data_IF_860787896502
#
_entry.id   IF_860787896502
#
_cell.length_a   1.000
_cell.length_b   1.000
_cell.length_c   1.000
_cell.angle_alpha   90.00
_cell.angle_beta   90.00
_cell.angle_gamma   90.00
#
_symmetry.space_group_name_H-M   'P 1'
#
loop_
_entity.id
_entity.type
_entity.pdbx_description
1 polymer ?
#
# COMPACT_ATOMS: atom_id res chain seq x y z
N UNK A 1 -30.92 -20.57 -1.70
CA UNK A 1 -29.67 -21.97 -2.70
C UNK A 1 -29.31 -22.68 -1.61
N UNK A 2 -29.86 -23.84 -2.15
CA UNK A 2 -29.34 -24.76 -0.87
C UNK A 2 -28.57 -25.77 -1.45
N UNK A 3 -27.67 -25.80 -0.27
CA UNK A 3 -25.93 -26.70 -0.90
C UNK A 3 -26.00 -27.88 0.09
N UNK A 4 -26.36 -28.89 -0.66
CA UNK A 4 -26.08 -30.32 0.06
C UNK A 4 -24.77 -30.29 0.60
N UNK A 5 -24.34 -30.42 1.74
CA UNK A 5 -23.04 -31.26 2.28
C UNK A 5 -23.21 -32.93 2.48
N UNK A 6 -22.79 -33.36 1.73
CA UNK A 6 -22.76 -34.86 1.41
C UNK A 6 -21.23 -35.81 2.40
N UNK A 7 -21.53 -35.94 2.80
CA UNK A 7 -20.76 -37.19 3.61
C UNK A 7 -19.66 -37.92 2.82
N UNK A 8 -18.35 -37.77 2.39
CA UNK A 8 -17.58 -38.68 1.48
C UNK A 8 -17.15 -40.15 2.17
N UNK A 9 -17.67 -40.32 3.01
CA UNK A 9 -17.65 -41.47 3.70
C UNK A 9 -18.23 -42.81 4.74
N UNK A 10 -18.74 -43.64 4.78
CA UNK A 10 -19.59 -44.38 5.61
C UNK A 10 -19.45 -43.97 7.19
N UNK A 11 -20.87 -43.83 8.44
CA UNK A 11 -19.91 -43.34 9.76
C UNK A 11 -21.58 -42.63 10.45
N UNK A 12 -20.94 -42.82 11.59
CA UNK A 12 -22.31 -41.91 12.43
C UNK A 12 -22.04 -40.59 12.31
N UNK A 13 -22.91 -39.88 11.97
CA UNK A 13 -22.97 -38.30 12.33
C UNK A 13 -23.24 -37.75 13.56
N UNK A 14 -22.79 -37.47 14.18
CA UNK A 14 -23.37 -36.51 15.37
C UNK A 14 -22.72 -34.68 15.23
N UNK A 15 -24.11 -34.14 14.81
CA UNK A 15 -24.27 -32.71 14.88
C UNK A 15 -23.72 -31.72 16.18
N UNK A 16 -22.40 -30.99 15.65
CA UNK A 16 -22.33 -30.01 16.82
C UNK A 16 -22.69 -28.58 16.55
N UNK A 17 -23.88 -28.37 15.58
CA UNK A 17 -24.27 -27.04 15.59
C UNK A 17 -26.17 -27.40 15.83
N UNK A 18 -26.72 -26.98 16.27
CA UNK A 18 -28.38 -26.87 15.98
C UNK A 18 -29.06 -26.26 14.37
N UNK A 19 -30.19 -26.46 14.10
CA UNK A 19 -30.72 -26.39 12.97
C UNK A 19 -31.03 -24.53 13.14
N UNK A 20 -30.44 -24.07 11.87
CA UNK A 20 -31.16 -22.58 12.24
C UNK A 20 -30.11 -21.69 12.38
N UNK A 21 -29.20 -22.21 13.25
CA UNK A 21 -27.76 -21.30 13.25
C UNK A 21 -27.16 -20.85 12.46
N UNK A 22 -26.66 -19.61 12.09
CA UNK A 22 -25.51 -19.35 10.84
C UNK A 22 -24.29 -19.39 11.12
N UNK A 23 -23.96 -19.68 9.98
CA UNK A 23 -22.24 -20.12 10.27
C UNK A 23 -20.85 -19.68 9.33
N UNK A 24 -20.03 -19.62 9.68
CA UNK A 24 -18.58 -19.24 9.27
C UNK A 24 -18.30 -20.14 8.55
N UNK A 25 -16.79 -19.72 7.61
CA UNK A 25 -16.52 -20.44 6.83
C UNK A 25 -15.22 -20.75 7.52
N UNK A 26 -15.07 -22.35 7.75
CA UNK A 26 -14.95 -22.78 8.82
C UNK A 26 -15.06 -23.88 10.04
N UNK A 27 -16.41 -23.14 10.33
CA UNK A 27 -17.27 -23.72 11.36
C UNK A 27 -17.34 -25.14 11.44
N UNK A 28 -17.65 -25.98 12.41
CA UNK A 28 -17.41 -27.31 12.92
C UNK A 28 -19.01 -27.58 12.69
N UNK A 29 -19.64 -28.11 11.81
CA UNK A 29 -20.95 -28.58 12.15
C UNK A 29 -21.36 -29.83 12.64
N UNK A 30 -20.30 -30.60 11.74
CA UNK A 30 -20.35 -32.16 13.02
C UNK A 30 -19.24 -32.87 12.66
N UNK A 31 -19.40 -34.04 13.60
CA UNK A 31 -18.05 -35.03 13.89
C UNK A 31 -18.74 -36.52 12.84
N UNK A 32 -18.17 -36.54 11.94
CA UNK A 32 -17.96 -38.08 11.31
C UNK A 32 -17.20 -39.26 12.12
N UNK A 33 -17.72 -40.38 12.74
CA UNK A 33 -17.53 -41.35 13.47
C UNK A 33 -17.09 -42.01 12.29
N UNK A 34 -16.27 -42.92 11.68
CA UNK A 34 -16.01 -43.25 10.43
C UNK A 34 -16.37 -45.17 10.86
N UNK A 35 -16.98 -46.01 10.24
CA UNK A 35 -17.52 -46.89 10.05
C UNK A 35 -15.84 -47.87 10.14
N UNK A 36 -14.91 -47.67 9.03
CA UNK A 36 -13.51 -47.49 8.93
C UNK A 36 -12.60 -46.50 8.83
N UNK A 37 -12.00 -46.59 10.32
CA UNK A 37 -10.86 -45.31 10.04
C UNK A 37 -9.63 -45.57 9.38
N UNK A 38 -9.59 -46.46 9.16
CA UNK A 38 -8.38 -46.66 7.98
C UNK A 38 -8.61 -46.23 6.45
N UNK A 39 -9.64 -45.97 5.99
CA UNK A 39 -9.90 -45.54 4.69
C UNK A 39 -9.61 -43.84 5.24
N UNK A 40 -9.15 -42.91 5.78
CA UNK A 40 -8.88 -41.68 6.21
C UNK A 40 -7.00 -41.53 5.95
N UNK A 41 -7.11 -41.22 5.01
CA UNK A 41 -5.00 -40.59 5.13
C UNK A 41 -5.39 -39.68 6.18
N UNK A 42 -4.86 -39.78 7.55
CA UNK A 42 -3.86 -38.69 8.36
C UNK A 42 -3.28 -38.14 7.73
N UNK A 43 -2.82 -36.90 7.35
CA UNK A 43 -2.02 -35.65 7.24
C UNK A 43 -0.65 -36.44 8.02
N UNK A 44 0.36 -36.77 7.60
CA UNK A 44 1.59 -37.29 7.97
C UNK A 44 2.66 -36.04 8.52
N UNK A 45 3.11 -35.58 9.23
CA UNK A 45 4.43 -34.61 9.50
C UNK A 45 4.81 -34.89 8.31
N UNK A 46 5.44 -33.85 7.55
CA UNK A 46 6.53 -33.98 6.57
C UNK A 46 8.15 -34.16 7.31
N UNK A 47 8.63 -34.90 6.96
CA UNK A 47 9.67 -35.79 7.73
C UNK A 47 11.10 -35.80 6.46
N UNK A 48 10.49 -35.67 5.17
CA UNK A 48 11.73 -35.10 3.93
C UNK A 48 12.00 -33.70 4.10
N UNK A 49 13.50 -33.10 3.20
CA UNK A 49 14.22 -32.36 3.06
C UNK A 49 13.28 -31.35 2.05
N UNK A 50 13.27 -30.19 2.55
CA UNK A 50 12.21 -29.17 1.54
C UNK A 50 13.30 -28.90 0.05
N UNK A 51 12.41 -29.15 -0.95
CA UNK A 51 13.41 -29.19 -2.31
C UNK A 51 14.15 -27.50 -1.77
N UNK A 52 15.49 -27.50 -2.43
CA UNK A 52 16.37 -26.25 -2.56
C UNK A 52 15.30 -25.26 -3.17
N UNK A 53 14.99 -23.98 -2.43
CA UNK A 53 13.90 -23.17 -3.12
C UNK A 53 15.42 -22.37 -3.86
N UNK A 54 15.32 -22.47 -5.27
CA UNK A 54 15.91 -21.13 -5.92
C UNK A 54 15.69 -19.97 -5.66
N UNK A 55 16.92 -19.28 -6.06
CA UNK A 55 16.73 -17.51 -6.07
C UNK A 55 15.80 -17.01 -5.87
N UNK A 56 15.01 -16.47 -5.29
CA UNK A 56 13.84 -15.80 -5.25
C UNK A 56 13.58 -15.40 -6.49
N UNK A 57 12.28 -15.54 -7.20
CA UNK A 57 12.48 -15.19 -8.54
C UNK A 57 11.83 -13.87 -7.95
N UNK A 58 12.41 -12.64 -9.82
CA UNK A 58 12.23 -11.32 -8.56
C UNK A 58 10.72 -10.94 -9.16
N UNK A 59 10.06 -10.68 -8.05
CA UNK A 59 8.63 -10.62 -8.64
C UNK A 59 8.45 -9.90 -9.36
N UNK A 60 8.00 -9.72 -10.37
CA UNK A 60 7.80 -8.11 -10.64
C UNK A 60 8.44 -7.47 -11.71
N UNK A 61 9.49 -7.32 -12.93
CA UNK A 61 9.85 -6.46 -13.60
C UNK A 61 9.44 -5.40 -14.29
N UNK A 62 7.55 -4.98 -13.93
CA UNK A 62 6.60 -4.01 -14.61
C UNK A 62 6.93 -3.35 -13.53
N UNK A 63 7.31 -1.58 -14.30
CA UNK A 63 7.51 -0.57 -14.16
C UNK A 63 6.40 -0.05 -11.99
N UNK A 64 5.38 -0.10 -12.10
CA UNK A 64 4.31 -0.51 -11.14
C UNK A 64 5.02 -1.69 -10.11
N UNK A 65 5.41 -2.57 -10.22
CA UNK A 65 5.70 -3.65 -9.08
C UNK A 65 7.24 -3.15 -8.44
N UNK A 66 8.32 -2.54 -9.38
CA UNK A 66 9.39 -1.78 -9.04
C UNK A 66 9.23 -0.71 -8.58
N UNK A 67 7.85 0.51 -8.75
CA UNK A 67 7.87 0.76 -7.14
C UNK A 67 6.94 0.69 -6.17
N UNK A 68 6.02 -0.02 -6.32
CA UNK A 68 5.57 -0.65 -4.61
C UNK A 68 6.16 -1.01 -4.20
N UNK A 69 7.67 -2.02 -5.02
CA UNK A 69 8.67 -2.49 -4.14
C UNK A 69 9.46 -1.51 -3.76
N UNK A 70 10.21 -0.50 -4.19
CA UNK A 70 10.66 0.23 -3.80
C UNK A 70 10.11 1.42 -2.55
N UNK A 71 9.09 1.82 -2.89
CA UNK A 71 8.31 2.76 -1.84
C UNK A 71 7.98 1.73 -0.59
N UNK A 72 7.39 0.57 -0.46
CA UNK A 72 7.58 -0.41 0.60
C UNK A 72 9.01 -0.94 1.61
N UNK A 73 9.68 -0.88 0.57
CA UNK A 73 11.17 -0.89 1.13
C UNK A 73 11.66 0.37 1.90
N UNK A 74 11.35 1.90 1.58
CA UNK A 74 11.74 3.06 1.90
C UNK A 74 10.83 3.22 2.80
N UNK A 75 9.50 2.61 3.17
CA UNK A 75 8.54 2.55 4.01
C UNK A 75 8.96 1.84 5.72
N UNK A 76 9.34 0.57 5.23
CA UNK A 76 10.35 0.41 6.04
C UNK A 76 11.56 0.52 6.66
N UNK A 77 12.55 1.18 6.03
CA UNK A 77 13.45 1.92 6.57
C UNK A 77 13.16 2.66 7.31
N UNK A 78 12.13 3.85 6.56
CA UNK A 78 11.28 5.14 7.96
C UNK A 78 10.95 4.58 9.20
N UNK A 79 10.25 3.11 8.92
CA UNK A 79 9.71 2.27 10.03
C UNK A 79 10.26 2.18 11.16
N UNK A 80 11.78 2.07 10.67
CA UNK A 80 13.10 1.59 11.74
C UNK A 80 13.59 0.40 11.11
N UNK A 81 13.18 0.08 10.25
CA UNK A 81 13.89 -1.54 9.57
C UNK A 81 15.78 -1.02 9.55
N UNK A 82 16.44 -1.70 10.08
CA UNK A 82 17.95 -0.86 9.17
C UNK A 82 18.04 -2.14 8.04
N UNK A 83 18.23 -0.95 7.16
CA UNK A 83 18.65 -1.81 5.66
C UNK A 83 19.58 -0.53 5.01
N UNK A 84 20.15 -0.22 5.48
CA UNK A 84 21.99 0.42 4.85
C UNK A 84 22.12 0.04 3.68
N UNK A 85 22.11 -0.95 3.36
CA UNK A 85 23.02 -1.77 2.41
C UNK A 85 22.15 -1.57 0.91
N UNK A 86 20.63 -1.31 0.95
CA UNK A 86 20.45 -1.16 -0.07
C UNK A 86 19.47 -0.07 -0.25
N UNK A 87 19.09 0.90 0.89
CA UNK A 87 18.69 1.98 0.84
C UNK A 87 18.86 3.12 -0.09
N UNK A 88 19.90 3.57 -0.39
CA UNK A 88 20.69 4.36 -1.54
C UNK A 88 20.39 4.03 -2.91
N UNK A 89 20.61 2.47 -3.29
CA UNK A 89 20.02 1.76 -4.67
C UNK A 89 18.75 1.92 -4.38
N UNK A 90 18.16 1.48 -3.72
CA UNK A 90 16.77 1.32 -4.01
C UNK A 90 15.88 2.77 -3.89
N UNK A 91 16.93 4.07 -3.22
CA UNK A 91 15.83 5.49 -3.12
C UNK A 91 16.18 6.06 -4.45
N UNK A 92 17.20 5.41 -5.50
CA UNK A 92 18.14 5.68 -6.80
C UNK A 92 17.25 5.39 -7.88
N UNK A 93 16.56 3.64 -7.71
CA UNK A 93 15.87 2.69 -8.83
C UNK A 93 13.99 3.67 -8.25
N UNK A 94 13.61 4.36 -7.29
CA UNK A 94 12.78 5.00 -6.75
C UNK A 94 12.53 6.48 -7.59
N UNK A 95 13.99 6.84 -8.02
CA UNK A 95 13.30 7.90 -8.76
C UNK A 95 13.51 7.74 -10.40
N UNK A 96 14.23 6.76 -10.52
CA UNK A 96 14.01 6.23 -11.94
C UNK A 96 12.98 5.82 -12.44
N UNK A 97 12.20 5.11 -11.41
CA UNK A 97 10.93 4.41 -12.08
C UNK A 97 9.69 5.43 -11.98
N UNK A 98 9.78 6.61 -10.93
CA UNK A 98 8.98 7.98 -11.14
C UNK A 98 9.48 8.63 -12.26
N UNK A 99 9.87 8.80 -13.13
CA UNK A 99 10.49 9.36 -13.95
C UNK A 99 9.78 8.78 -15.53
N UNK A 100 9.70 6.89 -15.41
CA UNK A 100 9.07 5.70 -16.14
C UNK A 100 7.91 6.43 -16.95
N UNK A 101 7.63 6.62 -18.13
CA UNK A 101 6.10 7.11 -18.59
C UNK A 101 5.29 5.94 -18.57
N UNK A 102 5.65 4.68 -18.51
CA UNK A 102 4.52 3.69 -18.30
C UNK A 102 4.21 3.03 -16.87
N UNK A 103 4.92 4.01 -15.90
CA UNK A 103 4.60 4.05 -14.29
C UNK A 103 2.90 4.02 -14.74
N UNK A 104 2.44 5.26 -14.80
CA UNK A 104 1.01 5.60 -14.61
C UNK A 104 0.09 4.41 -15.49
N UNK A 105 0.13 3.99 -16.74
CA UNK A 105 -0.30 2.83 -17.16
C UNK A 105 0.30 1.62 -16.63
N UNK A 106 1.00 1.16 -16.16
CA UNK A 106 1.00 0.02 -15.70
C UNK A 106 0.45 0.40 -14.40
N UNK A 107 0.24 0.90 -13.48
CA UNK A 107 -0.66 0.98 -12.17
C UNK A 107 -2.12 0.91 -12.66
N UNK A 108 -2.52 1.74 -13.30
CA UNK A 108 -3.82 1.80 -13.73
C UNK A 108 -4.80 0.49 -14.22
N UNK A 109 -3.57 -0.27 -14.96
CA UNK A 109 -3.79 -1.42 -15.88
C UNK A 109 -4.19 -2.71 -14.61
N UNK A 110 -3.04 -2.80 -13.64
CA UNK A 110 -3.08 -3.61 -12.63
C UNK A 110 -3.97 -3.31 -11.80
N UNK A 111 -4.83 -2.12 -11.39
CA UNK A 111 -5.77 -1.98 -10.78
C UNK A 111 -7.26 -1.99 -11.56
N UNK A 112 -7.38 -2.22 -12.91
CA UNK A 112 -8.39 -2.66 -13.96
C UNK A 112 -8.76 -4.27 -13.72
N UNK A 113 -6.96 -4.80 -13.52
CA UNK A 113 -7.53 -5.99 -13.76
C UNK A 113 -8.03 -6.64 -11.77
N UNK A 114 -8.06 -6.20 -11.38
CA UNK A 114 -8.28 -6.51 -9.68
C UNK A 114 -9.83 -5.76 -9.89
N UNK A 115 -10.39 -5.08 -10.41
CA UNK A 115 -11.86 -4.73 -10.81
C UNK A 115 -12.62 -5.03 -12.04
N UNK A 116 -11.82 -5.87 -12.55
CA UNK A 116 -12.63 -6.56 -13.91
C UNK A 116 -13.67 -7.59 -13.14
N UNK A 117 -14.81 -7.36 -14.05
CA UNK A 117 -15.71 -8.32 -13.12
C UNK A 117 -16.80 -7.70 -12.33
N UNK A 118 -16.15 -6.26 -11.85
CA UNK A 118 -16.91 -5.86 -10.77
C UNK A 118 -17.37 -4.67 -10.70
N UNK A 119 -17.01 -3.96 -12.52
CA UNK A 119 -16.62 -2.93 -13.28
C UNK A 119 -18.08 -2.93 -14.15
N UNK A 120 -18.98 -2.33 -14.52
CA UNK A 120 -19.85 -2.50 -15.61
C UNK A 120 -18.83 -2.53 -16.79
N UNK A 121 -18.98 -3.14 -17.75
CA UNK A 121 -18.10 -3.20 -19.14
C UNK A 121 -18.02 -2.45 -19.59
N UNK A 122 -19.16 -1.66 -20.20
CA UNK A 122 -18.96 0.15 -20.95
C UNK A 122 -18.44 0.68 -20.57
N UNK A 123 -18.06 0.64 -19.07
CA UNK A 123 -17.35 1.58 -18.28
C UNK A 123 -16.06 1.50 -18.54
N UNK A 124 -15.35 -0.06 -18.33
CA UNK A 124 -14.24 -0.47 -18.34
C UNK A 124 -13.49 -0.14 -19.93
N UNK A 125 -14.42 -0.75 -21.10
CA UNK A 125 -14.43 -0.26 -22.34
C UNK A 125 -13.85 1.22 -22.72
N UNK A 126 -14.55 1.97 -22.03
CA UNK A 126 -14.41 3.96 -22.50
C UNK A 126 -12.85 4.19 -21.46
N UNK A 127 -13.04 3.60 -20.52
CA UNK A 127 -11.84 4.02 -19.85
C UNK A 127 -10.52 3.27 -20.70
N UNK A 128 -10.36 2.11 -21.24
CA UNK A 128 -9.74 1.68 -21.68
C UNK A 128 -9.57 2.28 -23.31
N UNK A 129 -10.02 2.86 -23.90
CA UNK A 129 -10.61 3.42 -24.79
C UNK A 129 -9.55 4.95 -24.74
N UNK A 130 -9.84 4.97 -23.74
CA UNK A 130 -9.55 6.42 -23.32
C UNK A 130 -7.70 6.28 -23.01
N UNK A 131 -7.32 5.10 -22.28
CA UNK A 131 -5.79 4.92 -22.56
C UNK A 131 -5.33 4.38 -23.86
N UNK A 132 -5.88 3.53 -24.84
CA UNK A 132 -5.20 3.49 -25.36
C UNK A 132 -5.27 4.90 -26.56
N UNK A 133 -6.33 5.76 -27.08
CA UNK A 133 -6.07 6.96 -27.86
C UNK A 133 -5.26 7.82 -27.01
N UNK A 134 -4.88 7.59 -25.62
CA UNK A 134 -3.38 8.55 -25.47
C UNK A 134 -2.13 7.68 -26.10
N UNK A 135 -2.10 6.32 -25.62
CA UNK A 135 -0.87 6.16 -26.39
C UNK A 135 -0.86 6.00 -27.70
N UNK A 136 -1.48 6.24 -28.44
CA UNK A 136 -1.76 6.17 -30.11
C UNK A 136 -1.23 7.81 -30.52
N UNK A 137 -1.25 8.40 -29.72
CA UNK A 137 -1.30 9.97 -30.26
C UNK A 137 0.19 10.41 -29.94
N UNK A 138 0.99 9.41 -28.84
CA UNK A 138 2.30 9.51 -29.16
C UNK A 138 2.98 11.12 -28.17
N UNK A 139 1.65 10.98 -27.33
CA UNK A 139 2.02 12.18 -26.21
C UNK A 139 2.64 11.28 -24.74
N UNK A 140 3.54 10.13 -25.03
CA UNK A 140 3.93 9.29 -24.08
C UNK A 140 4.24 10.34 -22.57
N UNK A 141 4.14 11.71 -22.73
CA UNK A 141 4.74 11.60 -21.24
C UNK A 141 3.13 12.56 -20.51
N UNK A 142 1.81 12.70 -20.99
CA UNK A 142 0.68 13.19 -20.48
C UNK A 142 -0.29 11.92 -20.24
N UNK A 143 -0.23 11.21 -19.15
CA UNK A 143 -1.71 10.42 -18.88
C UNK A 143 -2.49 10.62 -18.78
N UNK A 144 -3.74 10.43 -19.19
CA UNK A 144 -4.74 11.10 -19.14
C UNK A 144 -6.09 10.84 -18.14
N UNK A 145 -5.41 11.26 -16.52
CA UNK A 145 -6.11 11.24 -15.35
C UNK A 145 -6.96 11.77 -15.54
N UNK A 146 -7.12 13.13 -16.29
CA UNK A 146 -8.25 14.02 -16.02
C UNK A 146 -9.39 13.29 -16.85
N UNK A 147 -9.23 12.98 -18.29
CA UNK A 147 -9.95 12.58 -18.68
C UNK A 147 -11.01 11.02 -18.51
N UNK A 148 -9.66 10.30 -17.89
CA UNK A 148 -10.41 9.16 -17.17
C UNK A 148 -11.12 9.18 -16.28
N UNK A 149 -10.82 10.26 -15.09
CA UNK A 149 -11.77 10.69 -14.46
C UNK A 149 -13.14 11.40 -14.96
N UNK A 150 -13.05 12.19 -15.25
CA UNK A 150 -14.60 12.80 -16.14
C UNK A 150 -15.10 11.61 -16.57
N UNK A 151 -14.77 10.26 -17.50
CA UNK A 151 -15.70 9.30 -17.43
C UNK A 151 -15.96 8.62 -16.68
N UNK A 152 -15.26 8.44 -15.63
CA UNK A 152 -16.01 8.03 -14.02
C UNK A 152 -16.96 9.06 -13.35
N UNK A 153 -16.86 10.11 -13.63
CA UNK A 153 -17.53 10.80 -12.51
C UNK A 153 -19.03 10.92 -13.46
N UNK A 154 -18.76 11.01 -15.06
CA UNK A 154 -20.01 11.12 -15.29
C UNK A 154 -20.89 9.90 -15.83
N UNK A 155 -20.16 9.18 -15.38
CA UNK A 155 -20.96 7.35 -15.37
C UNK A 155 -21.92 6.94 -14.22
N UNK A 156 -21.13 7.59 -13.28
CA UNK A 156 -21.51 7.67 -11.75
C UNK A 156 -23.07 8.93 -11.48
N UNK A 157 -22.84 10.05 -11.89
CA UNK A 157 -23.65 10.76 -12.35
C UNK A 157 -24.87 10.64 -13.02
N UNK A 158 -24.78 9.86 -14.15
CA UNK A 158 -25.96 9.63 -15.38
C UNK A 158 -26.60 8.13 -15.23
N UNK A 159 -25.52 7.17 -14.79
CA UNK A 159 -26.20 5.71 -15.03
C UNK A 159 -26.19 5.22 -13.59
N UNK A 160 -25.81 5.65 -12.60
CA UNK A 160 -25.82 5.34 -11.26
C UNK A 160 -27.24 5.91 -10.20
N UNK A 161 -28.19 5.39 -9.54
CA UNK A 161 -29.06 5.74 -9.03
C UNK A 161 -28.49 6.40 -8.13
N UNK A 162 -29.20 7.54 -7.46
CA UNK A 162 -28.30 8.29 -6.69
C UNK A 162 -28.66 7.74 -4.73
N UNK A 163 -29.34 6.91 -4.86
CA UNK A 163 -28.89 5.76 -3.70
C UNK A 163 -27.53 5.10 -3.36
N UNK A 164 -27.23 4.50 -4.76
CA UNK A 164 -26.50 3.50 -5.10
C UNK A 164 -24.83 4.40 -5.06
N UNK A 165 -25.03 5.35 -5.43
CA UNK A 165 -23.34 6.24 -6.34
C UNK A 165 -22.47 6.07 -4.89
N UNK A 166 -22.43 6.66 -3.65
CA UNK A 166 -21.60 6.11 -2.41
C UNK A 166 -21.07 4.80 -2.47
N UNK A 167 -22.24 3.83 -2.73
CA UNK A 167 -21.53 2.41 -2.44
C UNK A 167 -20.41 2.07 -3.99
N UNK A 168 -20.80 2.69 -5.09
CA UNK A 168 -20.21 2.31 -6.23
C UNK A 168 -18.93 3.43 -6.12
N UNK A 169 -18.90 4.32 -5.83
CA UNK A 169 -17.71 5.33 -5.51
C UNK A 169 -16.89 4.69 -4.44
N UNK A 170 -17.15 3.59 -3.64
CA UNK A 170 -16.67 3.14 -2.79
C UNK A 170 -16.09 1.83 -3.15
N UNK A 171 -16.64 1.04 -4.16
CA UNK A 171 -16.04 0.55 -4.73
C UNK A 171 -15.45 0.28 -6.28
N UNK A 172 -14.80 1.56 -6.55
CA UNK A 172 -13.76 2.40 -7.56
C UNK A 172 -12.81 3.00 -6.81
N UNK A 173 -12.74 3.04 -5.72
CA UNK A 173 -12.24 4.40 -4.52
C UNK A 173 -10.30 3.94 -5.10
N UNK A 174 -10.13 2.53 -5.25
CA UNK A 174 -8.33 2.95 -5.55
C UNK A 174 -8.39 3.18 -7.62
N UNK A 175 -9.44 3.21 -8.37
CA UNK A 175 -9.26 3.66 -9.31
C UNK A 175 -9.16 5.07 -8.97
N UNK A 176 -10.01 5.86 -8.73
CA UNK A 176 -10.21 6.89 -7.76
C UNK A 176 -8.38 7.78 -7.67
N UNK A 177 -8.23 7.28 -6.36
CA UNK A 177 -7.34 7.25 -5.48
C UNK A 177 -5.48 7.16 -6.39
N UNK A 178 -5.75 6.31 -7.61
CA UNK A 178 -4.57 6.21 -8.54
C UNK A 178 -4.92 7.84 -9.43
N UNK A 179 -5.78 7.92 -10.03
CA UNK A 179 -6.00 8.88 -10.89
C UNK A 179 -5.79 10.44 -10.11
N UNK A 180 -5.73 10.24 -9.06
CA UNK A 180 -5.53 11.87 -8.17
C UNK A 180 -4.55 12.02 -7.76
N UNK A 181 -3.46 10.90 -7.98
CA UNK A 181 -1.95 10.45 -8.17
C UNK A 181 -1.31 11.15 -8.95
N UNK A 182 -2.36 11.34 -10.26
CA UNK A 182 -1.51 11.55 -11.35
C UNK A 182 -2.29 12.50 -12.12
N UNK A 183 -3.23 13.60 -11.61
CA UNK A 183 -3.87 14.66 -11.83
C UNK A 183 -2.55 15.80 -12.39
N UNK A 184 -1.69 15.18 -11.45
CA UNK A 184 -0.63 16.62 -11.80
C UNK A 184 0.89 16.37 -12.65
N UNK A 185 0.41 14.97 -13.54
CA UNK A 185 1.16 14.15 -14.55
C UNK A 185 2.56 13.57 -13.43
N UNK A 186 3.61 13.09 -14.02
CA UNK A 186 4.38 12.37 -13.57
C UNK A 186 5.06 13.19 -12.40
N UNK A 187 5.25 14.52 -12.68
CA UNK A 187 5.69 15.59 -11.58
C UNK A 187 4.83 15.23 -10.12
N UNK A 188 3.61 15.60 -10.49
CA UNK A 188 2.65 15.39 -9.19
C UNK A 188 2.87 14.72 -8.43
N UNK A 189 3.21 13.36 -9.38
CA UNK A 189 2.92 11.86 -8.63
C UNK A 189 4.54 12.01 -7.61
N UNK A 190 5.03 12.34 -8.00
CA UNK A 190 6.82 12.93 -7.58
C UNK A 190 6.75 13.10 -6.64
N UNK A 191 5.63 14.68 -6.57
CA UNK A 191 5.59 15.49 -5.09
C UNK A 191 4.75 14.82 -4.28
N UNK A 192 4.20 13.92 -4.60
CA UNK A 192 3.25 13.43 -3.65
C UNK A 192 3.66 12.00 -3.14
N UNK A 193 4.61 11.47 -3.74
CA UNK A 193 5.39 10.17 -3.13
C UNK A 193 6.81 10.78 -2.12
N UNK A 194 7.09 11.26 -2.76
CA UNK A 194 8.27 12.48 -1.79
C UNK A 194 7.70 12.86 -0.74
N UNK A 195 6.04 13.51 -0.53
CA UNK A 195 5.96 14.20 0.93
C UNK A 195 5.16 13.07 1.48
N UNK A 196 4.67 12.00 0.68
CA UNK A 196 3.91 10.93 1.06
C UNK A 196 5.44 10.13 2.31
N UNK A 197 6.57 9.91 1.91
CA UNK A 197 7.80 9.09 2.80
C UNK A 197 8.34 10.04 3.46
N UNK A 198 7.72 11.88 3.37
CA UNK A 198 8.46 12.70 4.59
C UNK A 198 7.42 12.59 5.70
N UNK A 199 6.31 12.68 5.62
CA UNK A 199 4.83 12.36 5.99
C UNK A 199 5.44 11.35 7.06
N UNK A 200 5.19 9.69 6.51
CA UNK A 200 5.60 9.11 7.46
C UNK A 200 6.52 8.93 8.80
N UNK A 201 7.51 9.84 7.74
CA UNK A 201 9.14 10.10 8.99
C UNK A 201 8.39 10.84 10.13
N UNK A 202 8.04 12.47 9.45
CA UNK A 202 7.37 13.19 10.35
C UNK A 202 6.19 12.78 11.08
N UNK A 203 5.11 11.46 10.91
CA UNK A 203 4.44 11.04 11.81
C UNK A 203 5.08 10.48 13.08
N UNK A 204 6.01 9.40 12.64
CA UNK A 204 6.89 8.82 13.37
C UNK A 204 7.77 9.65 14.61
N UNK A 205 8.20 10.66 14.34
CA UNK A 205 8.99 11.91 15.13
C UNK A 205 7.82 12.73 15.96
N UNK A 206 6.93 12.97 15.43
CA UNK A 206 6.00 13.55 16.11
C UNK A 206 5.28 13.13 17.71
N UNK A 207 5.47 11.46 17.06
CA UNK A 207 5.00 10.31 18.90
C UNK A 207 6.45 10.41 19.87
N UNK A 208 7.27 11.25 19.49
CA UNK A 208 8.00 11.09 20.01
C UNK A 208 8.55 12.52 20.93
N UNK A 209 8.03 13.58 20.64
CA UNK A 209 8.28 14.44 20.65
C UNK A 209 8.08 15.01 21.97
N UNK A 210 8.22 14.33 23.06
CA UNK A 210 7.98 14.31 24.83
C UNK A 210 8.81 13.62 25.35
N UNK A 211 8.27 13.38 26.18
CA UNK A 211 9.09 12.08 27.57
C UNK A 211 9.56 11.08 26.65
N UNK A 212 10.35 10.12 25.91
CA UNK A 212 10.42 8.88 25.43
C UNK A 212 8.98 7.77 26.30
N UNK A 213 9.60 7.35 27.95
CA UNK A 213 9.05 6.67 28.59
C UNK A 213 7.68 6.55 28.47
N UNK A 214 6.93 8.05 28.57
CA UNK A 214 5.60 8.81 28.79
C UNK A 214 4.75 8.14 27.62
N UNK A 215 5.64 8.17 26.43
CA UNK A 215 4.96 7.58 24.76
C UNK A 215 5.28 6.30 24.63
N UNK A 216 6.06 5.83 25.14
CA UNK A 216 5.74 4.25 25.05
C UNK A 216 5.06 3.82 26.10
N UNK A 217 4.67 3.77 26.98
CA UNK A 217 3.38 3.35 28.27
C UNK A 217 2.21 3.87 27.10
N UNK A 218 2.05 4.83 26.77
CA UNK A 218 0.74 5.68 26.32
C UNK A 218 0.70 4.63 24.71
N UNK A 219 1.52 3.96 24.31
CA UNK A 219 1.66 3.17 22.96
C UNK A 219 1.01 1.85 23.59
N UNK A 220 1.99 1.44 24.46
CA UNK A 220 1.15 0.52 25.05
C UNK A 220 0.21 0.12 25.63
N UNK A 221 -0.39 0.84 26.29
CA UNK A 221 -1.68 0.78 26.53
C UNK A 221 -2.73 1.10 25.58
N UNK A 222 -2.49 2.01 24.18
CA UNK A 222 -3.14 2.13 22.49
C UNK A 222 -3.00 0.69 22.18
N UNK A 223 -2.09 0.28 21.67
CA UNK A 223 -1.89 -1.22 21.37
C UNK A 223 -1.43 -2.33 21.94
N UNK A 224 -2.30 -2.72 23.07
CA UNK A 224 -2.30 -4.27 24.44
C UNK A 224 -2.15 -5.32 23.80
N UNK A 225 -3.66 -5.46 22.55
CA UNK A 225 -2.99 -6.74 21.83
C UNK A 225 -1.94 -6.89 20.55
N UNK A 226 -1.10 -6.09 20.07
CA UNK A 226 -0.19 -5.97 19.05
C UNK A 226 0.96 -4.68 19.95
N UNK A 227 1.64 -5.80 20.57
CA UNK A 227 2.78 -5.30 21.21
C UNK A 227 4.44 -5.43 20.12
N UNK A 228 4.15 -6.10 18.91
CA UNK A 228 5.27 -6.21 17.89
C UNK A 228 5.27 -4.51 17.28
N UNK A 229 3.63 -4.24 17.09
CA UNK A 229 3.53 -2.69 16.50
C UNK A 229 4.37 -1.75 17.48
N UNK A 230 4.26 -2.12 18.80
CA UNK A 230 4.78 -1.25 19.66
C UNK A 230 6.47 -1.13 19.92
N UNK A 231 7.30 -2.14 19.55
CA UNK A 231 8.19 -2.34 19.82
C UNK A 231 9.12 -1.81 18.14
N UNK A 232 8.04 -1.99 16.94
CA UNK A 232 8.49 -1.56 15.77
C UNK A 232 8.12 -0.13 15.82
N UNK A 233 7.42 0.49 16.23
CA UNK A 233 7.65 1.99 16.51
C UNK A 233 8.46 2.80 17.53
N UNK A 234 8.50 2.13 18.68
CA UNK A 234 10.17 2.55 19.30
C UNK A 234 10.99 2.52 18.55
N UNK A 235 11.09 1.38 17.87
CA UNK A 235 12.49 1.39 16.84
C UNK A 235 12.95 2.45 15.93
N UNK A 236 11.99 2.24 15.69
CA UNK A 236 11.67 3.36 14.09
C UNK A 236 12.34 4.75 14.45
N UNK A 237 12.02 4.91 16.11
CA UNK A 237 12.37 6.13 16.94
C UNK A 237 13.72 6.09 17.02
N UNK A 238 14.11 5.15 17.75
CA UNK A 238 15.94 4.98 18.65
C UNK A 238 17.05 4.73 17.78
N UNK A 239 17.10 3.88 16.81
CA UNK A 239 17.94 3.03 16.42
C UNK A 239 18.01 3.14 14.55
N UNK A 240 17.02 4.44 14.27
CA UNK A 240 17.74 4.02 12.50
C UNK A 240 18.31 5.33 12.27
N UNK A 241 19.82 4.87 12.18
CA UNK A 241 21.04 5.93 11.10
C UNK A 241 20.54 5.47 9.93
N UNK A 242 20.04 4.54 9.28
CA UNK A 242 19.30 4.40 7.99
C UNK A 242 18.58 5.36 7.78
N UNK A 243 17.46 5.72 8.30
CA UNK A 243 16.25 6.65 8.73
C UNK A 243 16.43 8.07 8.42
N UNK A 244 17.28 8.27 8.93
CA UNK A 244 17.99 9.88 9.01
C UNK A 244 18.81 10.06 7.86
N UNK A 245 19.39 9.40 7.11
CA UNK A 245 20.37 9.09 6.05
C UNK A 245 19.49 8.88 5.25
N UNK A 246 18.20 8.43 5.23
CA UNK A 246 17.49 8.25 3.71
C UNK A 246 16.53 9.59 3.74
N UNK A 247 16.36 10.42 5.05
CA UNK A 247 15.53 11.68 4.86
C UNK A 247 16.51 12.53 4.25
N UNK A 248 17.76 12.78 4.31
CA UNK A 248 18.86 13.39 4.10
C UNK A 248 18.22 13.56 2.66
N UNK A 249 18.94 12.27 2.22
CA UNK A 249 19.05 11.83 1.00
C UNK A 249 17.39 12.31 0.08
N UNK A 250 16.79 12.29 0.94
CA UNK A 250 15.04 13.07 0.02
C UNK A 250 15.28 14.19 0.00
N UNK A 251 15.99 15.05 1.31
CA UNK A 251 16.07 16.45 1.03
C UNK A 251 17.33 17.08 0.02
N UNK A 252 18.36 16.25 0.01
CA UNK A 252 19.24 16.45 -1.39
C UNK A 252 18.74 16.23 -2.59
N UNK A 253 17.43 15.46 -2.72
CA UNK A 253 17.21 15.36 -3.83
C UNK A 253 16.06 16.30 -4.05
N UNK A 254 15.70 17.15 -2.94
CA UNK A 254 14.28 17.91 -3.02
C UNK A 254 15.30 19.32 -3.75
N UNK A 255 16.14 19.48 -3.23
CA UNK A 255 17.13 20.44 -2.91
C UNK A 255 17.15 20.78 -4.98
N UNK A 256 18.43 19.43 -5.04
CA UNK A 256 18.61 19.07 -6.43
C UNK A 256 17.70 19.03 -7.82
N UNK A 257 16.71 18.71 -7.13
CA UNK A 257 15.49 17.95 -8.61
C UNK A 257 14.26 19.30 -9.05
N UNK A 258 14.44 20.35 -8.57
CA UNK A 258 13.64 21.91 -8.67
C UNK A 258 12.40 21.26 -8.56
N UNK A 259 12.34 20.81 -7.64
CA UNK A 259 10.57 20.10 -7.08
C UNK A 259 9.40 21.59 -6.79
N UNK A 260 8.56 21.74 -7.00
CA UNK A 260 8.10 22.83 -6.69
C UNK A 260 7.67 22.99 -4.79
N UNK A 261 8.65 23.13 -4.29
CA UNK A 261 8.27 23.56 -2.87
C UNK A 261 7.64 24.72 -2.20
N UNK A 262 7.56 25.77 -3.48
CA UNK A 262 7.03 27.35 -3.65
C UNK A 262 5.58 27.55 -2.95
N UNK A 263 5.13 26.56 -3.36
CA UNK A 263 3.19 27.09 -2.72
C UNK A 263 3.35 26.46 -1.86
N UNK A 264 2.58 27.62 -1.17
CA UNK A 264 2.11 27.20 0.38
C UNK A 264 1.01 26.36 0.73
N UNK A 265 0.20 25.73 -0.58
CA UNK A 265 -0.77 24.90 -1.22
C UNK A 265 -0.06 23.49 -0.85
N UNK A 266 1.18 23.46 -1.35
CA UNK A 266 1.52 21.96 -1.72
C UNK A 266 2.13 21.36 -0.35
N UNK A 267 1.06 20.14 -0.60
CA UNK A 267 1.58 18.93 0.79
C UNK A 267 3.23 19.05 0.58
N UNK A 268 3.66 18.96 0.18
CA UNK A 268 5.58 19.37 0.16
C UNK A 268 6.14 20.13 0.82
N UNK A 269 5.41 21.21 0.62
CA UNK A 269 5.65 22.53 1.54
C UNK A 269 5.52 22.38 2.95
N UNK A 270 4.25 21.89 3.35
CA UNK A 270 3.44 21.68 4.38
C UNK A 270 4.55 20.86 5.08
N UNK A 271 4.61 19.71 4.73
CA UNK A 271 5.44 18.66 5.39
C UNK A 271 6.37 19.04 5.94
N UNK A 272 7.52 19.51 4.55
CA UNK A 272 8.92 20.26 5.24
C UNK A 272 9.24 21.63 6.55
N UNK A 273 7.78 22.57 6.26
CA UNK A 273 7.35 23.25 7.61
C UNK A 273 7.39 22.29 8.57
N UNK A 274 6.50 21.30 8.54
CA UNK A 274 6.22 20.72 9.72
C UNK A 274 7.28 20.16 10.42
N UNK A 275 8.40 19.50 9.18
CA UNK A 275 9.34 19.29 10.15
C UNK A 275 10.30 20.14 10.60
N UNK A 276 10.37 20.95 10.06
CA UNK A 276 11.40 22.24 10.12
C UNK A 276 11.04 22.84 12.12
N UNK A 277 9.66 22.66 11.99
CA UNK A 277 9.07 23.15 13.63
C UNK A 277 9.37 21.69 14.09
N UNK A 278 9.24 20.82 14.02
CA UNK A 278 9.25 19.63 14.78
C UNK A 278 11.52 19.70 15.16
N UNK A 279 12.05 19.83 14.43
CA UNK A 279 13.50 20.01 14.64
C UNK A 279 13.73 21.09 16.04
N UNK A 280 13.55 22.20 15.60
CA UNK A 280 13.53 23.28 16.77
C UNK A 280 12.96 22.57 18.34
N UNK A 281 12.48 21.54 18.30
CA UNK A 281 12.07 20.97 19.42
C UNK A 281 12.62 19.68 19.82
N UNK A 282 13.27 18.99 18.46
CA UNK A 282 14.23 17.82 19.06
C UNK A 282 15.71 18.51 18.78
N UNK A 283 16.59 18.76 20.19
CA UNK A 283 17.71 19.19 20.17
C UNK A 283 18.87 18.10 19.86
N UNK A 284 18.27 16.81 19.34
CA UNK A 284 19.54 15.51 19.18
C UNK A 284 19.67 15.30 17.51
N UNK A 285 19.35 16.01 16.53
CA UNK A 285 19.20 15.99 14.96
C UNK A 285 20.26 16.64 14.61
N UNK A 286 21.76 16.56 13.93
CA UNK A 286 22.33 17.87 13.45
C UNK A 286 21.96 18.37 12.21
N UNK A 287 20.83 19.23 12.10
CA UNK A 287 20.36 19.52 10.77
C UNK A 287 20.97 20.99 11.08
N UNK A 288 21.79 21.30 10.24
CA UNK A 288 22.17 22.71 9.93
C UNK A 288 21.23 23.38 8.75
N UNK A 289 20.45 24.65 8.98
CA UNK A 289 19.74 24.96 8.29
C UNK A 289 19.77 24.94 6.56
N UNK A 290 18.69 24.88 6.30
CA UNK A 290 18.34 24.73 4.75
C UNK A 290 18.62 26.16 4.09
N UNK A 291 18.50 27.48 4.81
CA UNK A 291 18.48 29.04 4.20
C UNK A 291 19.90 29.68 4.48
N UNK A 292 20.72 29.43 3.63
CA UNK A 292 21.60 30.80 2.83
C UNK A 292 21.27 30.80 1.40
#
# INVERSE_FOLDING_TARGET
>A
MYMPLVAAEDGIVQFVKQPGVSLEPGDILGILTLDDPARVKHAKPFDGLLPPMGPAGVVGNRTYQRFVRCVGTLEDILEGYDNQAIMASTFKELIEVLYDPELPYSEVSSILSTLSGRMPSKLEEAIRSAIDSAKSRGDAHEFPAVRIKKVLEHYVQDSILPKDRSMFRTQLAPLFDVLDKFMGGLKGHEVHTIASLLSAYESTEKLFGGSIEARVLSLREQNKDDLDKVVALVLSHTKAQSKSKLVLSILDYIKSSGLPVSSAESRLYQVLNDLATLESKLVHLPFHPLYD
#
